data_IF_282938240272
#
_entry.id   IF_282938240272
#
_cell.length_a   1.000
_cell.length_b   1.000
_cell.length_c   1.000
_cell.angle_alpha   90.00
_cell.angle_beta   90.00
_cell.angle_gamma   90.00
#
_symmetry.space_group_name_H-M   'P 1'
#
loop_
_entity.id
_entity.type
_entity.pdbx_description
1 polymer ?
#
# COMPACT_ATOMS: atom_id res chain seq x y z
N UNK A 1 6.84 -0.81 -10.22
CA UNK A 1 6.65 -1.60 -9.58
C UNK A 1 5.16 -0.66 -8.58
N UNK A 2 4.47 -1.34 -7.82
CA UNK A 2 3.47 -1.01 -6.91
C UNK A 2 3.77 -1.68 -5.58
N UNK A 3 3.36 -0.87 -4.58
CA UNK A 3 2.66 -1.40 -2.99
C UNK A 3 1.96 -1.12 -2.37
N UNK A 4 1.41 -1.53 -1.46
CA UNK A 4 0.32 -1.36 -0.79
C UNK A 4 0.13 -1.51 0.74
N UNK A 5 -0.30 -0.86 1.78
CA UNK A 5 -0.35 -0.90 2.79
C UNK A 5 -1.30 0.15 3.43
N UNK A 6 -1.97 -0.90 4.22
CA UNK A 6 -3.01 -0.15 4.98
C UNK A 6 -2.86 -0.45 6.80
N UNK A 7 -3.49 0.27 7.21
CA UNK A 7 -3.32 0.56 9.23
C UNK A 7 -4.75 0.75 9.55
N UNK A 8 -5.11 -0.37 10.30
CA UNK A 8 -6.11 0.10 11.57
C UNK A 8 -5.94 0.99 12.48
N UNK A 9 -6.63 2.12 12.35
CA UNK A 9 -6.47 3.05 13.45
C UNK A 9 -6.78 2.91 14.63
N UNK A 10 -7.97 1.99 14.86
CA UNK A 10 -8.81 1.27 15.97
C UNK A 10 -7.88 0.68 16.71
N UNK A 11 -7.03 -0.15 15.92
CA UNK A 11 -6.25 -1.09 16.49
C UNK A 11 -6.19 -0.63 18.05
N UNK A 12 -5.90 -1.37 18.76
CA UNK A 12 -5.51 -1.16 20.30
C UNK A 12 -4.25 -1.09 20.16
N UNK A 13 -3.22 -1.69 19.28
CA UNK A 13 -1.72 -1.91 18.58
C UNK A 13 -1.41 -0.07 18.11
N UNK A 14 -2.51 0.26 17.54
CA UNK A 14 -2.16 1.45 16.97
C UNK A 14 -1.74 2.77 18.17
N UNK A 15 -2.90 2.51 19.06
CA UNK A 15 -3.01 3.52 19.93
C UNK A 15 -1.40 3.82 20.91
N UNK A 16 -1.68 5.09 21.52
CA UNK A 16 -0.04 5.51 21.76
C UNK A 16 0.00 4.93 23.05
N UNK A 17 -0.81 4.30 24.26
CA UNK A 17 -0.63 3.64 25.17
C UNK A 17 0.24 1.93 24.71
N UNK A 18 0.36 1.95 23.61
CA UNK A 18 0.66 0.37 23.69
C UNK A 18 2.25 0.72 23.08
N UNK A 19 2.77 2.02 22.30
CA UNK A 19 3.93 2.29 21.39
C UNK A 19 4.71 2.02 22.68
N UNK A 20 5.93 1.84 22.36
CA UNK A 20 7.41 1.98 23.11
C UNK A 20 8.05 3.54 22.71
N UNK A 21 7.89 4.01 24.10
CA UNK A 21 8.82 5.50 24.12
C UNK A 21 9.57 5.70 22.94
N UNK A 22 10.39 5.04 22.43
CA UNK A 22 11.28 5.13 21.38
C UNK A 22 10.33 4.65 19.90
N UNK A 23 9.79 4.82 19.87
CA UNK A 23 8.88 4.36 18.88
C UNK A 23 9.05 5.53 17.59
N UNK A 24 8.82 6.71 17.89
CA UNK A 24 8.78 7.59 16.95
C UNK A 24 10.07 8.38 16.26
N UNK A 25 10.55 8.15 17.05
CA UNK A 25 12.67 7.64 16.86
C UNK A 25 13.17 7.18 16.20
N UNK A 26 12.71 5.68 16.13
CA UNK A 26 12.61 4.13 15.30
C UNK A 26 12.40 4.85 14.48
N UNK A 27 10.71 5.26 13.93
CA UNK A 27 10.29 4.86 12.54
C UNK A 27 10.32 6.47 11.89
N UNK A 28 10.42 7.57 12.27
CA UNK A 28 10.26 8.48 11.86
C UNK A 28 11.80 9.41 11.29
N UNK A 29 11.59 10.14 10.49
CA UNK A 29 13.27 11.09 10.43
C UNK A 29 12.53 12.39 11.29
N UNK A 30 13.61 13.25 11.68
CA UNK A 30 13.33 14.59 12.60
C UNK A 30 12.39 15.48 11.82
N UNK A 31 12.56 15.95 10.83
CA UNK A 31 11.37 16.20 9.97
C UNK A 31 9.90 15.99 10.34
N UNK A 32 10.04 14.56 9.95
CA UNK A 32 8.85 14.22 10.02
C UNK A 32 7.76 14.21 11.39
N UNK A 33 9.05 13.82 12.51
CA UNK A 33 8.72 13.93 13.84
C UNK A 33 8.10 15.56 14.58
N UNK A 34 9.13 16.41 13.80
CA UNK A 34 8.25 17.73 13.81
C UNK A 34 6.80 18.24 13.17
N UNK A 35 6.48 17.10 12.00
CA UNK A 35 5.44 17.48 11.52
C UNK A 35 4.44 16.56 12.96
N UNK A 36 4.34 15.44 13.04
CA UNK A 36 4.01 14.51 14.23
C UNK A 36 3.50 15.83 14.91
N UNK A 37 4.53 16.59 15.52
CA UNK A 37 4.51 17.26 16.90
C UNK A 37 3.55 18.17 16.68
N UNK A 38 3.80 18.92 15.53
CA UNK A 38 2.93 20.09 15.04
C UNK A 38 1.23 20.04 14.38
N UNK A 39 1.30 19.00 13.94
CA UNK A 39 -0.28 18.23 13.59
C UNK A 39 -1.15 18.41 14.54
N UNK A 40 -1.80 18.77 14.29
CA UNK A 40 -3.47 18.92 15.34
C UNK A 40 -3.81 17.36 15.51
N UNK A 41 -3.60 16.46 14.59
CA UNK A 41 -4.07 15.21 15.43
C UNK A 41 -2.29 14.52 14.60
N UNK A 42 -1.09 14.55 15.50
CA UNK A 42 -0.14 14.07 15.09
C UNK A 42 -0.88 12.19 15.22
N UNK A 43 -2.01 11.55 16.04
CA UNK A 43 -2.05 10.36 15.90
C UNK A 43 -2.55 9.80 14.36
N UNK A 44 -3.22 10.27 14.17
CA UNK A 44 -3.47 9.93 12.67
C UNK A 44 -2.59 10.21 11.90
N UNK A 45 -1.94 10.94 11.68
CA UNK A 45 -0.60 11.32 10.90
C UNK A 45 0.59 10.54 10.96
N UNK A 46 0.76 9.98 11.98
CA UNK A 46 1.76 8.74 12.20
C UNK A 46 1.97 7.66 11.51
N UNK A 47 0.24 7.15 11.67
CA UNK A 47 -0.09 5.73 10.66
C UNK A 47 -0.21 6.33 8.82
N UNK A 48 -0.91 7.68 9.09
CA UNK A 48 -0.39 7.59 7.52
C UNK A 48 0.61 7.55 6.91
N UNK A 49 1.72 8.42 7.90
CA UNK A 49 3.21 8.47 7.58
C UNK A 49 3.96 7.27 7.46
N UNK A 50 3.47 6.39 8.36
CA UNK A 50 4.21 4.74 8.59
C UNK A 50 3.52 4.23 7.00
N UNK A 51 2.02 4.17 7.16
CA UNK A 51 1.48 3.21 5.86
C UNK A 51 2.28 3.98 4.49
N UNK A 52 2.58 5.36 4.69
CA UNK A 52 3.51 5.83 2.73
C UNK A 52 4.72 5.04 3.33
N UNK A 53 5.34 5.11 4.16
CA UNK A 53 6.99 4.25 4.37
C UNK A 53 6.67 2.67 3.85
N UNK A 54 5.73 1.74 4.49
CA UNK A 54 5.67 0.52 4.12
C UNK A 54 4.73 0.30 2.66
N UNK A 55 3.92 1.08 2.62
CA UNK A 55 4.40 0.70 0.81
C UNK A 55 4.96 1.28 -0.39
N UNK A 56 5.71 2.24 0.17
CA UNK A 56 6.77 2.36 -0.94
C UNK A 56 8.03 1.53 -0.79
N UNK A 57 8.37 1.11 0.62
CA UNK A 57 9.62 0.53 0.61
C UNK A 57 8.89 -1.18 0.28
N UNK A 58 7.85 -1.62 0.21
CA UNK A 58 6.99 -3.14 -0.45
C UNK A 58 7.47 -2.71 -2.12
N UNK A 59 7.26 -1.49 -2.30
CA UNK A 59 7.39 -1.23 -4.04
C UNK A 59 8.81 -1.66 -4.37
N UNK A 60 9.54 -0.74 -3.34
CA UNK A 60 10.92 -0.61 -3.26
C UNK A 60 11.24 -2.29 -3.62
N UNK A 61 11.11 -2.89 -2.68
CA UNK A 61 12.04 -4.58 -2.35
C UNK A 61 10.98 -5.58 -3.84
N UNK A 62 10.06 -4.89 -4.61
CA UNK A 62 9.71 -5.77 -5.44
C UNK A 62 10.78 -5.91 -6.81
N UNK A 63 11.22 -4.26 -7.02
CA UNK A 63 12.52 -4.31 -8.05
C UNK A 63 14.09 -4.63 -7.13
N UNK A 64 13.93 -5.00 -6.38
CA UNK A 64 15.40 -5.43 -5.24
C UNK A 64 14.78 -5.95 -4.09
N UNK A 65 15.08 -6.71 -3.65
CA UNK A 65 15.14 -7.89 -2.89
C UNK A 65 15.89 -7.62 -1.97
N UNK A 66 17.20 -6.95 -2.31
CA UNK A 66 18.11 -6.52 -1.08
C UNK A 66 17.62 -5.81 0.12
N UNK A 67 16.41 -4.92 -0.76
CA UNK A 67 16.38 -3.29 0.17
C UNK A 67 15.30 -3.99 1.36
N UNK A 68 15.90 -3.62 2.41
CA UNK A 68 15.46 -3.74 4.14
C UNK A 68 14.78 -2.34 4.50
N UNK A 69 13.64 -2.60 5.57
CA UNK A 69 13.19 -1.85 5.93
C UNK A 69 13.71 -0.86 6.99
N UNK A 70 13.55 0.07 7.55
CA UNK A 70 14.71 1.06 8.04
C UNK A 70 13.51 2.59 7.95
N UNK A 71 12.46 2.13 8.46
CA UNK A 71 11.73 3.25 8.12
C UNK A 71 11.98 4.92 8.53
N UNK A 72 13.08 5.09 9.90
CA UNK A 72 13.65 6.16 9.89
C UNK A 72 14.66 6.63 8.88
N UNK A 73 15.64 5.83 8.00
CA UNK A 73 15.45 5.98 6.62
C UNK A 73 14.62 6.40 5.59
N UNK A 74 13.80 6.23 5.52
CA UNK A 74 12.72 6.72 4.41
C UNK A 74 11.65 7.89 4.57
N UNK A 75 12.09 8.49 3.88
CA UNK A 75 11.62 10.19 4.05
C UNK A 75 10.27 10.24 2.93
N UNK A 76 9.38 10.88 4.04
CA UNK A 76 8.26 11.11 3.34
C UNK A 76 7.97 12.46 3.44
N UNK A 77 7.61 13.26 2.20
CA UNK A 77 7.14 14.41 2.18
C UNK A 77 6.08 14.61 1.54
N UNK A 78 5.46 15.76 2.33
CA UNK A 78 4.35 16.16 1.50
C UNK A 78 4.43 16.21 0.05
N UNK A 79 3.12 15.90 -1.13
CA UNK A 79 3.44 16.32 -2.52
C UNK A 79 2.40 18.01 -3.05
N UNK A 80 3.15 18.73 -2.59
CA UNK A 80 1.95 20.02 -3.04
C UNK A 80 1.97 20.35 -4.27
N UNK A 81 2.24 19.52 -5.11
CA UNK A 81 2.67 19.64 -7.11
C UNK A 81 1.71 18.83 -7.24
N UNK A 82 1.18 17.99 -7.10
CA UNK A 82 0.67 16.94 -7.22
C UNK A 82 -0.14 16.90 -8.11
N UNK A 83 0.26 17.40 -9.76
CA UNK A 83 -0.14 17.05 -10.85
C UNK A 83 -0.45 15.98 -11.46
N UNK A 84 -0.24 14.59 -10.85
CA UNK A 84 0.19 13.57 -11.48
C UNK A 84 -0.98 12.32 -11.21
N UNK A 85 -2.17 12.59 -11.13
CA UNK A 85 -3.24 11.12 -11.38
C UNK A 85 -2.55 10.05 -11.05
N UNK A 86 -3.08 9.15 -10.37
CA UNK A 86 -2.93 7.76 -10.75
C UNK A 86 -3.49 7.03 -11.70
N UNK A 87 -3.27 7.06 -12.72
CA UNK A 87 -4.09 6.84 -14.01
C UNK A 87 -4.54 4.98 -13.86
N UNK A 88 -5.86 5.26 -13.59
CA UNK A 88 -6.89 3.78 -13.31
C UNK A 88 -7.16 3.95 -11.97
N UNK A 89 -7.42 4.99 -11.40
CA UNK A 89 -8.21 5.52 -9.92
C UNK A 89 -9.86 5.01 -10.23
N UNK A 90 -10.57 4.05 -9.46
CA UNK A 90 -12.01 3.72 -9.31
C UNK A 90 -12.10 5.70 -8.90
N UNK A 91 -13.32 6.01 -9.33
CA UNK A 91 -13.92 7.49 -9.27
C UNK A 91 -14.29 7.46 -7.93
N UNK A 92 -13.75 7.28 -6.60
CA UNK A 92 -14.40 7.46 -5.31
C UNK A 92 -13.65 8.66 -5.10
N UNK A 93 -14.70 9.57 -4.56
CA UNK A 93 -14.47 11.25 -4.21
C UNK A 93 -13.76 11.67 -3.34
N UNK A 94 -12.85 10.40 -2.86
CA UNK A 94 -11.97 10.84 -1.46
C UNK A 94 -10.44 10.85 -2.40
N UNK A 95 -9.99 12.37 -1.99
CA UNK A 95 -8.99 13.02 -2.56
C UNK A 95 -8.17 12.74 -1.59
N UNK A 96 -6.81 11.73 -1.77
CA UNK A 96 -6.11 11.30 -0.73
C UNK A 96 -5.12 11.87 -1.19
N UNK A 97 -4.33 12.28 0.66
CA UNK A 97 -3.26 12.83 0.57
C UNK A 97 -1.68 12.52 -0.12
N UNK A 98 -1.29 13.32 -0.98
CA UNK A 98 -0.06 12.65 -1.80
C UNK A 98 1.35 13.17 -1.28
N UNK A 99 1.98 12.13 -1.17
CA UNK A 99 3.69 11.95 -1.21
C UNK A 99 4.62 11.59 -1.75
N UNK A 100 5.62 12.07 -1.72
CA UNK A 100 7.04 11.64 -2.57
C UNK A 100 7.75 11.45 -1.29
N UNK A 101 7.96 9.82 -1.58
CA UNK A 101 8.92 9.13 -0.35
C UNK A 101 10.34 8.37 -1.18
N UNK A 102 10.80 8.46 -0.18
CA UNK A 102 12.22 8.23 -0.90
C UNK A 102 12.46 7.14 -0.08
N UNK A 103 13.25 5.85 -0.78
CA UNK A 103 13.96 4.19 -0.25
C UNK A 103 15.25 4.12 -1.07
N UNK A 104 16.13 4.30 0.38
CA UNK A 104 17.39 3.94 -0.81
C UNK A 104 17.74 4.44 -2.28
N UNK A 105 17.93 5.92 -1.66
CA UNK A 105 17.73 6.70 -3.03
C UNK A 105 16.68 6.52 -4.08
N UNK A 106 16.09 5.71 -4.22
CA UNK A 106 14.77 5.50 -4.86
C UNK A 106 13.56 6.45 -4.43
N UNK A 107 12.68 7.22 -5.68
CA UNK A 107 11.65 8.13 -5.42
C UNK A 107 10.27 7.09 -5.79
N UNK A 108 9.22 7.29 -4.63
CA UNK A 108 7.91 6.65 -4.98
C UNK A 108 6.92 7.67 -4.97
N UNK A 109 6.32 7.80 -5.43
CA UNK A 109 4.75 8.67 -5.28
C UNK A 109 3.97 7.74 -4.57
N UNK A 110 3.47 7.78 -3.70
CA UNK A 110 2.94 7.97 -2.57
C UNK A 110 1.01 8.26 -2.45
N UNK A 111 0.15 8.11 -2.61
CA UNK A 111 -1.11 8.15 -2.46
C UNK A 111 -1.68 7.51 -1.05
N UNK A 112 -2.16 8.55 0.09
CA UNK A 112 -2.81 7.78 1.26
C UNK A 112 -4.05 8.18 0.90
N UNK A 113 -4.90 7.40 1.61
CA UNK A 113 -6.56 7.42 1.79
C UNK A 113 -6.54 7.24 3.09
N UNK A 114 -7.54 8.19 3.64
CA UNK A 114 -7.80 8.00 5.26
C UNK A 114 -9.58 7.95 5.16
N UNK A 115 -9.72 7.14 5.91
CA UNK A 115 -11.63 6.87 5.89
C UNK A 115 -11.69 6.44 7.53
N UNK A 116 -13.03 6.11 7.74
CA UNK A 116 -13.19 6.14 9.21
C UNK A 116 -12.42 4.82 9.62
N UNK A 117 -11.61 4.76 10.57
CA UNK A 117 -10.89 3.68 10.81
C UNK A 117 -9.63 2.96 10.45
N UNK A 118 -9.03 3.56 9.12
CA UNK A 118 -8.25 2.99 8.40
C UNK A 118 -7.54 4.38 7.61
N UNK A 119 -6.11 3.75 7.50
CA UNK A 119 -5.39 4.46 6.12
C UNK A 119 -4.69 3.42 5.66
N UNK A 120 -5.01 3.69 4.15
CA UNK A 120 -4.75 2.92 3.03
C UNK A 120 -3.24 3.97 1.89
N UNK A 121 -2.23 2.92 1.80
CA UNK A 121 -1.58 4.27 1.09
C UNK A 121 -0.99 2.78 -0.06
N UNK A 122 -1.10 3.90 -1.74
CA UNK A 122 -0.71 3.59 -2.41
C UNK A 122 1.02 3.79 -3.30
N UNK A 123 1.56 2.95 -3.52
CA UNK A 123 2.82 3.23 -3.99
C UNK A 123 3.59 3.07 -5.62
N UNK A 124 3.88 3.73 -5.86
CA UNK A 124 4.57 3.26 -7.06
C UNK A 124 5.94 4.12 -7.47
N UNK A 125 7.18 3.63 -8.06
CA UNK A 125 8.14 4.33 -8.48
C UNK A 125 7.36 5.34 -9.00
N UNK A 126 8.25 6.96 -8.67
CA UNK A 126 8.30 7.87 -9.55
C UNK A 126 8.10 7.95 -11.35
N UNK A 127 9.24 7.27 -11.77
CA UNK A 127 9.37 7.30 -13.32
C UNK A 127 8.70 6.00 -13.79
N UNK A 128 7.89 5.20 -12.84
CA UNK A 128 7.16 4.40 -13.93
C UNK A 128 5.61 4.68 -14.41
N UNK A 129 5.71 4.48 -15.40
CA UNK A 129 4.69 4.27 -16.29
C UNK A 129 3.67 3.16 -15.94
N UNK A 130 2.45 2.81 -15.02
CA UNK A 130 1.74 2.40 -14.80
C UNK A 130 0.52 2.62 -15.71
N UNK A 131 0.43 0.88 -16.10
CA UNK A 131 -1.30 1.01 -16.53
C UNK A 131 -2.21 1.43 -15.96
N UNK A 132 -3.00 0.46 -15.87
CA UNK A 132 -4.16 0.58 -15.20
C UNK A 132 -3.94 -0.11 -13.83
N UNK A 133 -4.58 0.46 -12.39
CA UNK A 133 -4.62 -0.03 -11.40
C UNK A 133 -5.86 0.12 -10.83
N UNK A 134 -5.88 -1.51 -9.93
CA UNK A 134 -7.20 -1.45 -9.25
C UNK A 134 -6.53 -2.08 -8.06
N UNK A 135 -7.19 -1.38 -6.87
CA UNK A 135 -6.92 -1.33 -5.52
C UNK A 135 -8.85 -1.64 -4.51
N UNK A 136 -8.54 -2.79 -3.98
CA UNK A 136 -9.57 -2.60 -2.94
C UNK A 136 -9.26 -2.90 -1.37
N UNK A 137 -10.19 -2.32 -0.73
CA UNK A 137 -9.94 -2.70 0.95
C UNK A 137 -11.35 -3.13 1.48
N UNK A 138 -11.12 -3.50 2.62
CA UNK A 138 -12.09 -4.16 3.05
C UNK A 138 -12.06 -4.36 4.75
N UNK A 139 -13.03 -4.14 5.77
CA UNK A 139 -12.97 -4.38 7.24
C UNK A 139 -13.42 -5.99 6.76
N UNK A 140 -12.52 -6.69 7.81
CA UNK A 140 -13.11 -8.21 8.39
C UNK A 140 -13.51 -7.94 9.81
N UNK A 141 -14.47 -8.84 10.16
CA UNK A 141 -15.55 -9.19 11.11
C UNK A 141 -14.12 -9.83 12.38
N UNK A 142 -14.05 -9.95 13.17
CA UNK A 142 -13.28 -10.49 14.35
C UNK A 142 -13.15 -11.30 15.08
N UNK A 143 -14.25 -12.29 14.10
CA UNK A 143 -14.35 -13.51 14.47
C UNK A 143 -14.73 -14.61 12.63
N UNK A 144 -13.28 -14.18 12.26
CA UNK A 144 -13.14 -15.36 11.26
C UNK A 144 -12.32 -16.29 11.47
N UNK A 145 -12.96 -17.81 11.17
CA UNK A 145 -12.09 -18.36 11.19
C UNK A 145 -10.67 -18.67 10.33
N UNK A 146 -10.55 -17.48 9.19
CA UNK A 146 -9.46 -17.66 8.36
C UNK A 146 -9.02 -16.65 8.39
N UNK A 147 -7.46 -17.24 8.29
CA UNK A 147 -6.21 -16.18 8.61
C UNK A 147 -6.31 -14.93 7.70
N UNK A 148 -5.55 -13.58 8.47
CA UNK A 148 -5.01 -12.25 7.36
C UNK A 148 -4.81 -12.43 6.00
N UNK A 149 -4.12 -13.49 6.27
CA UNK A 149 -3.61 -13.70 4.70
C UNK A 149 -4.31 -14.36 3.79
N UNK A 150 -5.23 -15.25 3.81
CA UNK A 150 -6.38 -15.98 3.13
C UNK A 150 -7.57 -14.96 2.71
N UNK A 151 -7.87 -14.04 3.63
CA UNK A 151 -8.97 -13.22 3.67
C UNK A 151 -8.28 -11.93 2.43
N UNK A 152 -7.30 -11.60 2.37
CA UNK A 152 -6.48 -11.01 1.73
C UNK A 152 -6.50 -11.25 0.09
N UNK A 153 -6.13 -12.60 0.01
CA UNK A 153 -5.70 -13.24 -1.38
C UNK A 153 -7.49 -13.46 -1.93
N UNK A 154 -8.43 -13.45 -0.96
CA UNK A 154 -9.95 -13.21 -1.59
C UNK A 154 -10.25 -12.23 -1.95
N UNK A 155 -10.22 -11.18 -0.87
CA UNK A 155 -10.22 -9.92 -1.69
C UNK A 155 -9.96 -9.81 -2.66
N UNK A 156 -8.35 -10.36 -3.05
CA UNK A 156 -7.76 -9.96 -4.46
C UNK A 156 -8.42 -10.29 -5.71
N UNK A 157 -9.09 -11.76 -5.08
CA UNK A 157 -9.37 -12.27 -6.65
C UNK A 157 -10.60 -12.14 -6.61
N UNK A 158 -11.58 -11.67 -5.98
CA UNK A 158 -13.16 -11.09 -5.99
C UNK A 158 -12.57 -9.45 -7.14
N UNK A 159 -11.90 -9.12 -6.32
CA UNK A 159 -11.14 -7.42 -7.37
C UNK A 159 -11.13 -7.94 -8.94
N UNK A 160 -9.95 -8.68 -9.19
CA UNK A 160 -9.32 -9.53 -10.34
C UNK A 160 -10.62 -10.27 -11.00
N UNK A 161 -10.86 -10.90 -10.68
CA UNK A 161 -12.12 -11.49 -11.16
C UNK A 161 -13.02 -10.54 -11.74
N UNK A 162 -13.63 -9.67 -11.65
CA UNK A 162 -14.38 -8.61 -12.28
C UNK A 162 -13.36 -7.79 -13.09
N UNK A 163 -12.10 -7.34 -12.56
CA UNK A 163 -10.87 -6.44 -13.47
C UNK A 163 -10.78 -7.35 -14.92
N UNK A 164 -10.33 -8.50 -14.96
CA UNK A 164 -10.04 -9.59 -16.02
C UNK A 164 -11.10 -10.10 -16.61
N UNK A 165 -12.92 -9.98 -15.95
CA UNK A 165 -13.18 -10.78 -16.62
C UNK A 165 -13.21 -12.26 -16.60
N UNK A 166 -12.65 -12.74 -15.70
CA UNK A 166 -12.49 -13.85 -15.43
C UNK A 166 -13.31 -14.86 -14.50
N UNK A 167 -13.81 -16.21 -14.36
CA UNK A 167 -14.39 -16.90 -13.41
C UNK A 167 -13.11 -17.27 -12.15
N UNK A 168 -13.36 -16.56 -10.74
CA UNK A 168 -12.75 -16.16 -9.48
C UNK A 168 -12.09 -17.94 -9.42
N UNK A 169 -12.39 -19.15 -9.85
CA UNK A 169 -11.71 -20.39 -9.92
C UNK A 169 -10.80 -20.76 -11.37
N UNK A 170 -10.76 -19.44 -11.95
CA UNK A 170 -9.74 -19.29 -12.78
C UNK A 170 -8.15 -18.77 -11.97
N UNK A 171 -8.76 -17.63 -11.48
CA UNK A 171 -7.38 -17.10 -10.67
C UNK A 171 -7.07 -17.52 -9.36
N UNK A 172 -5.87 -18.09 -8.82
CA UNK A 172 -5.09 -18.13 -8.07
C UNK A 172 -3.80 -16.81 -7.68
N UNK A 173 -3.42 -16.90 -6.22
CA UNK A 173 -2.42 -16.31 -5.94
C UNK A 173 -1.22 -16.98 -5.39
N UNK A 174 -0.28 -17.51 -5.53
CA UNK A 174 0.78 -18.22 -5.30
C UNK A 174 1.66 -17.19 -5.12
N UNK A 175 2.53 -18.03 -4.21
CA UNK A 175 3.95 -17.08 -3.19
C UNK A 175 5.43 -17.63 -3.84
N UNK A 176 5.90 -16.53 -5.16
CA UNK A 176 7.32 -16.85 -5.59
C UNK A 176 8.45 -16.53 -4.50
N UNK A 177 9.01 -17.09 -3.99
CA UNK A 177 9.62 -16.30 -2.42
C UNK A 177 9.09 -15.53 -1.43
N UNK A 178 8.89 -14.31 -1.57
CA UNK A 178 7.69 -13.57 -0.25
C UNK A 178 7.03 -12.38 -0.96
N UNK A 179 7.14 -13.35 -2.62
CA UNK A 179 6.31 -12.34 -3.27
C UNK A 179 5.01 -12.79 -3.76
N UNK A 180 3.57 -11.93 -3.65
CA UNK A 180 2.60 -12.53 -4.22
C UNK A 180 2.51 -12.86 -6.00
N UNK A 181 2.31 -13.58 -6.28
CA UNK A 181 2.18 -13.46 -8.03
C UNK A 181 1.09 -14.35 -8.38
N UNK A 182 -0.51 -13.48 -9.26
CA UNK A 182 -1.31 -14.03 -9.77
C UNK A 182 -1.09 -14.95 -11.22
N UNK A 183 -1.70 -16.20 -10.51
CA UNK A 183 -2.11 -17.02 -12.21
C UNK A 183 -3.47 -16.86 -13.06
N UNK A 184 -3.62 -17.22 -14.34
CA UNK A 184 -5.00 -16.88 -14.28
C UNK A 184 -4.56 -18.07 -15.43
N UNK A 185 -5.76 -19.62 -15.06
CA UNK A 185 -5.51 -20.65 -15.73
C UNK A 185 -4.20 -21.13 -15.44
N UNK A 186 -3.82 -21.03 -13.81
CA UNK A 186 -2.48 -21.60 -14.46
C UNK A 186 -1.28 -21.27 -14.49
N UNK A 187 -1.12 -19.81 -15.29
CA UNK A 187 -0.47 -19.18 -16.36
C UNK A 187 0.10 -17.83 -15.21
N UNK A 188 1.42 -17.50 -14.76
CA UNK A 188 1.74 -16.31 -14.84
C UNK A 188 0.77 -14.79 -15.46
N UNK A 189 0.27 -14.17 -14.58
CA UNK A 189 -0.71 -12.70 -14.96
C UNK A 189 0.49 -12.02 -15.47
N UNK A 190 0.95 -10.63 -16.62
CA UNK A 190 1.98 -10.14 -16.19
C UNK A 190 1.18 -9.24 -15.28
N UNK A 191 0.50 -8.79 -14.14
CA UNK A 191 0.21 -8.22 -13.20
C UNK A 191 1.35 -7.94 -11.76
N UNK A 192 1.34 -7.02 -11.70
CA UNK A 192 2.03 -6.66 -9.69
C UNK A 192 0.89 -6.64 -8.87
N UNK A 193 1.08 -7.61 -7.89
CA UNK A 193 0.15 -7.90 -7.18
C UNK A 193 0.89 -7.36 -5.88
N UNK A 194 0.65 -6.32 -4.98
CA UNK A 194 1.14 -6.33 -3.49
C UNK A 194 -0.54 -6.74 -2.34
N UNK A 195 -0.50 -7.41 -1.53
CA UNK A 195 -1.12 -7.63 -0.43
C UNK A 195 -0.94 -7.03 0.98
N UNK A 196 -1.64 -6.52 1.95
CA UNK A 196 -1.38 -5.78 3.17
C UNK A 196 -2.50 -6.18 3.80
N UNK A 197 -2.39 -6.32 5.34
CA UNK A 197 -3.51 -6.26 6.16
C UNK A 197 -2.74 -5.87 7.57
N UNK A 198 -4.09 -5.58 8.51
CA UNK A 198 -3.56 -4.56 9.52
C UNK A 198 -5.10 -4.42 10.71
N UNK A 199 -4.83 -5.53 11.66
CA UNK A 199 -6.18 -5.08 12.49
C UNK A 199 -7.13 -5.86 11.89
N UNK A 200 -8.85 -5.00 11.94
CA UNK A 200 -9.31 -5.46 11.09
C UNK A 200 -9.55 -5.11 9.48
N UNK A 201 -8.26 -4.94 9.10
CA UNK A 201 -8.40 -4.84 7.85
C UNK A 201 -7.61 -5.18 6.63
N UNK A 202 -8.38 -5.78 5.75
CA UNK A 202 -7.23 -6.14 4.35
C UNK A 202 -7.02 -5.61 3.19
N UNK A 203 -6.34 -5.42 2.68
CA UNK A 203 -5.83 -4.18 1.15
C UNK A 203 -5.20 -5.13 0.34
N UNK A 204 -5.66 -4.83 -0.64
CA UNK A 204 -4.95 -5.29 -1.89
C UNK A 204 -4.63 -4.10 -3.10
N UNK A 205 -4.07 -4.12 -4.10
CA UNK A 205 -3.82 -3.60 -5.15
C UNK A 205 -2.89 -4.29 -6.28
N UNK A 206 -3.47 -3.88 -7.57
CA UNK A 206 -2.81 -4.88 -8.74
C UNK A 206 -2.78 -3.61 -9.77
N UNK A 207 -1.80 -4.15 -10.25
CA UNK A 207 -1.27 -2.79 -11.56
C UNK A 207 -0.87 -3.77 -12.82
N UNK A 208 -1.25 -3.34 -13.92
CA UNK A 208 -1.10 -3.86 -15.42
C UNK A 208 0.18 -2.89 -15.96
N UNK A 209 1.08 -3.60 -16.42
CA UNK A 209 1.88 -2.84 -17.47
C UNK A 209 1.35 -1.73 -18.11
N UNK A 210 2.22 -0.71 -18.43
CA UNK A 210 1.46 0.56 -19.27
C UNK A 210 1.84 -0.24 -20.66
N UNK A 211 0.68 -0.35 -21.33
CA UNK A 211 0.70 -0.27 -23.11
C UNK A 211 2.02 0.04 -23.74
N UNK A 212 2.69 -0.21 -23.80
CA UNK A 212 4.04 0.18 -24.88
C UNK A 212 3.51 1.03 -25.95
N UNK A 213 3.43 2.14 -26.51
CA UNK A 213 2.90 2.97 -27.47
C UNK A 213 4.49 2.40 -28.11
N UNK A 214 3.32 1.80 -28.85
CA UNK A 214 4.59 1.39 -30.24
C UNK A 214 4.79 3.03 -30.96
N UNK A 215 5.66 3.41 -30.94
CA UNK A 215 6.29 4.43 -31.99
C UNK A 215 6.73 3.88 -33.35
#
# INVERSE_FOLDING_TARGET
MIGNDVVDLDDPESRSAARHARFDARAFTVAEQTMLRTSADGERLRWVLWAAKESAYKAARRDDARVTFAPARVAVVPDREGATEFVGEPRHADAGVRYRVCVDGRRFRVQVRVGAGYAHALACAADARVGTLWSAIARVPDVTMASPGALVRRLAIALLAGALREPPAALAIVRVGRMPLLTVRGRPAPLTLSLSHHGCYVACACAAPARGGVG
#
